data_IF_787517055248
#
_entry.id   IF_787517055248
#
_cell.length_a   1.000
_cell.length_b   1.000
_cell.length_c   1.000
_cell.angle_alpha   90.00
_cell.angle_beta   90.00
_cell.angle_gamma   90.00
#
_symmetry.space_group_name_H-M   'P 1'
#
loop_
_entity.id
_entity.type
_entity.pdbx_description
1 polymer ?
#
# COMPACT_ATOMS: atom_id res chain seq x y z
N UNK A 1 -27.19 -14.74 -9.84
CA UNK A 1 -26.91 -13.17 -10.07
C UNK A 1 -25.72 -12.80 -9.93
N UNK A 2 -25.90 -12.35 -11.20
CA UNK A 2 -23.92 -12.31 -11.99
C UNK A 2 -23.58 -11.01 -11.33
N UNK A 3 -22.30 -11.54 -11.02
CA UNK A 3 -21.20 -10.78 -10.35
C UNK A 3 -20.18 -10.48 -11.20
N UNK A 4 -19.59 -9.76 -11.93
CA UNK A 4 -18.76 -8.99 -12.32
C UNK A 4 -17.34 -9.04 -12.01
N UNK A 5 -16.40 -8.94 -12.12
CA UNK A 5 -14.91 -8.87 -11.43
C UNK A 5 -13.97 -8.54 -12.87
N UNK A 6 -13.18 -7.27 -12.71
CA UNK A 6 -12.53 -6.94 -13.90
C UNK A 6 -11.02 -6.84 -12.80
N UNK A 7 -10.08 -7.31 -12.52
CA UNK A 7 -8.56 -7.32 -12.43
C UNK A 7 -8.10 -6.28 -13.13
N UNK A 8 -6.84 -4.99 -12.64
CA UNK A 8 -6.62 -4.42 -12.98
C UNK A 8 -4.81 -4.05 -12.61
N UNK A 9 -4.17 -3.71 -12.77
CA UNK A 9 -2.78 -3.58 -11.99
C UNK A 9 -2.85 -3.60 -10.51
N UNK A 10 -3.77 -2.24 -10.34
CA UNK A 10 -3.90 -1.46 -8.94
C UNK A 10 -4.81 -2.42 -8.06
N UNK A 11 -5.44 -3.04 -8.62
CA UNK A 11 -7.09 -3.43 -7.44
C UNK A 11 -8.04 -4.21 -8.51
N UNK A 12 -9.12 -4.34 -7.86
CA UNK A 12 -10.25 -5.16 -8.37
C UNK A 12 -11.11 -4.47 -8.94
N UNK A 13 -11.85 -4.13 -9.32
CA UNK A 13 -13.39 -3.71 -9.39
C UNK A 13 -14.21 -5.31 -9.73
N UNK A 14 -15.43 -4.60 -9.06
CA UNK A 14 -16.36 -5.77 -8.38
C UNK A 14 -17.42 -4.96 -8.65
N UNK A 15 -18.54 -5.78 -9.82
CA UNK A 15 -19.78 -4.61 -10.02
C UNK A 15 -21.04 -6.65 -10.16
N UNK A 16 -21.84 -6.01 -9.04
CA UNK A 16 -23.12 -6.50 -8.47
C UNK A 16 -24.33 -6.06 -8.66
N UNK A 17 -25.27 -6.97 -7.71
CA UNK A 17 -26.94 -6.67 -8.11
C UNK A 17 -27.09 -5.75 -9.26
N UNK A 18 -26.66 -6.34 -10.56
CA UNK A 18 -27.27 -6.49 -12.00
C UNK A 18 -26.26 -4.87 -12.29
N UNK A 19 -25.84 -4.67 -12.41
CA UNK A 19 -24.45 -3.41 -12.32
C UNK A 19 -25.21 -2.22 -11.72
N UNK A 20 -25.65 -2.15 -10.63
CA UNK A 20 -26.45 -1.53 -9.43
C UNK A 20 -25.41 -0.67 -8.52
N UNK A 21 -24.55 -1.82 -8.39
CA UNK A 21 -23.48 -1.72 -7.09
C UNK A 21 -21.99 -1.84 -7.86
N UNK A 22 -20.74 -0.90 -7.32
CA UNK A 22 -19.46 -1.23 -7.74
C UNK A 22 -18.84 -0.85 -6.42
N UNK A 23 -18.07 -1.98 -6.19
CA UNK A 23 -16.79 -1.66 -5.32
C UNK A 23 -15.43 -1.96 -6.32
N UNK A 24 -14.41 -0.73 -5.39
CA UNK A 24 -13.03 -1.12 -5.94
C UNK A 24 -12.57 -1.22 -4.58
N UNK A 25 -11.88 -2.73 -4.80
CA UNK A 25 -10.51 -2.76 -3.45
C UNK A 25 -9.09 -2.85 -4.24
N UNK A 26 -8.38 -1.95 -3.52
CA UNK A 26 -6.71 -1.82 -3.99
C UNK A 26 -5.86 -3.36 -3.44
N UNK A 27 -5.16 -3.29 -4.25
CA UNK A 27 -4.31 -4.78 -3.70
C UNK A 27 -3.39 -4.31 -2.63
N UNK A 28 -3.22 -3.14 -2.67
CA UNK A 28 -1.79 -2.52 -1.76
C UNK A 28 -2.85 -0.93 -0.93
N UNK A 29 -3.09 -1.05 0.23
CA UNK A 29 -3.34 0.51 0.88
C UNK A 29 -3.03 1.14 0.07
N UNK A 30 -3.24 2.06 -0.25
CA UNK A 30 -3.03 3.40 -1.27
C UNK A 30 -1.98 4.59 0.25
N UNK A 31 -2.14 3.78 1.18
CA UNK A 31 -1.45 4.55 2.79
C UNK A 31 -0.35 3.45 2.67
N UNK A 32 0.23 3.00 1.40
CA UNK A 32 2.05 2.19 1.77
C UNK A 32 2.38 3.70 0.85
N UNK A 33 2.12 5.01 1.38
CA UNK A 33 2.83 6.09 0.84
C UNK A 33 4.16 6.24 0.13
N UNK A 34 4.17 7.22 -1.10
CA UNK A 34 5.57 7.49 -1.36
C UNK A 34 6.74 7.76 -0.64
N UNK A 35 6.29 8.11 1.01
CA UNK A 35 6.34 8.40 1.64
C UNK A 35 7.26 7.47 2.45
N UNK A 36 6.69 5.93 2.86
CA UNK A 36 7.70 5.05 3.62
C UNK A 36 8.84 4.55 1.88
N UNK A 37 7.89 4.61 0.58
CA UNK A 37 8.95 4.17 0.13
C UNK A 37 10.58 5.15 0.14
N UNK A 38 10.37 6.50 0.18
CA UNK A 38 11.10 7.41 0.38
C UNK A 38 11.97 7.24 1.56
N UNK A 39 11.65 7.10 2.65
CA UNK A 39 11.87 6.49 4.57
C UNK A 39 12.70 5.65 4.14
N UNK A 40 12.20 4.38 3.48
CA UNK A 40 12.88 2.92 2.83
C UNK A 40 14.21 3.33 2.47
N UNK A 41 14.20 4.20 1.21
CA UNK A 41 15.19 5.15 0.05
C UNK A 41 16.66 5.19 1.04
N UNK A 42 16.12 6.22 2.19
CA UNK A 42 16.64 7.22 2.96
C UNK A 42 17.72 5.79 3.93
N UNK A 43 17.07 5.36 4.91
CA UNK A 43 17.55 4.26 5.44
C UNK A 43 18.74 3.55 4.58
N UNK A 44 18.34 2.91 3.76
CA UNK A 44 19.19 2.30 2.73
C UNK A 44 20.74 2.75 2.68
N UNK A 45 20.58 3.86 2.27
CA UNK A 45 21.81 4.94 2.16
C UNK A 45 22.46 5.30 3.63
N UNK A 46 21.56 5.41 4.42
CA UNK A 46 22.41 5.78 5.84
C UNK A 46 23.32 4.27 6.25
N UNK A 47 22.44 3.11 5.80
CA UNK A 47 23.16 1.65 6.13
C UNK A 47 24.49 1.78 5.66
N UNK A 48 24.47 2.28 3.62
CA UNK A 48 25.69 2.45 3.09
C UNK A 48 26.75 3.30 3.56
N UNK A 49 26.48 4.42 4.69
CA UNK A 49 27.22 5.26 5.08
C UNK A 49 27.81 4.49 6.49
N UNK A 50 27.15 3.17 7.22
CA UNK A 50 28.15 2.98 7.93
C UNK A 50 27.13 2.96 9.64
N UNK A 51 25.79 3.90 9.12
CA UNK A 51 24.65 3.64 10.02
C UNK A 51 24.37 2.48 10.48
N UNK A 52 24.43 1.91 11.91
CA UNK A 52 23.89 0.75 12.44
C UNK A 52 22.85 1.09 13.49
N UNK A 53 22.53 2.24 14.06
CA UNK A 53 21.86 2.16 15.03
C UNK A 53 20.73 3.63 14.44
N UNK A 54 19.44 2.65 14.69
CA UNK A 54 18.45 4.04 14.24
C UNK A 54 17.96 3.74 15.59
N UNK A 55 17.70 5.17 16.17
CA UNK A 55 16.18 5.76 17.31
C UNK A 55 14.74 5.57 16.51
N UNK A 56 14.14 4.57 17.07
CA UNK A 56 12.83 4.74 16.73
C UNK A 56 11.83 4.43 17.98
N UNK A 57 12.54 5.35 19.07
CA UNK A 57 11.17 5.81 20.28
C UNK A 57 10.26 6.42 19.95
N UNK A 58 9.83 6.69 18.60
CA UNK A 58 8.46 7.51 18.50
C UNK A 58 7.44 6.83 17.48
N UNK A 59 8.05 5.58 16.86
CA UNK A 59 7.06 4.72 16.08
C UNK A 59 6.29 3.79 17.29
N UNK A 60 4.93 4.45 17.76
CA UNK A 60 4.15 4.26 18.41
C UNK A 60 3.45 2.65 17.57
N UNK A 61 3.72 1.29 17.78
CA UNK A 61 3.36 0.23 17.36
C UNK A 61 1.96 0.16 18.37
N UNK A 62 0.82 0.34 17.56
CA UNK A 62 -0.30 0.21 18.36
C UNK A 62 -0.67 -0.88 17.78
#
# INVERSE_FOLDING_TARGET
MDTYTVSTPFGTVIISDGGRKVAFELYSDIRQSRHNQALFTYIQQLQKRGVTQFNADHISIA
#
